data_IF_463796347476
#
_entry.id   IF_463796347476
#
_cell.length_a   1.000
_cell.length_b   1.000
_cell.length_c   1.000
_cell.angle_alpha   90.00
_cell.angle_beta   90.00
_cell.angle_gamma   90.00
#
_symmetry.space_group_name_H-M   'P 1'
#
loop_
_entity.id
_entity.type
_entity.pdbx_description
1 polymer ?
#
# COMPACT_ATOMS: atom_id res chain seq x y z
N UNK A 1 -31.45 1.86 -2.23
CA UNK A 1 -30.39 0.34 -2.18
C UNK A 1 -28.84 1.08 -2.54
N UNK A 2 -28.16 1.35 -1.49
CA UNK A 2 -26.70 1.01 -2.27
C UNK A 2 -25.55 1.78 -0.92
N UNK A 3 -26.03 2.62 0.18
CA UNK A 3 -25.15 3.67 1.11
C UNK A 3 -24.34 2.46 2.11
N UNK A 4 -25.45 1.65 2.54
CA UNK A 4 -25.23 0.73 3.63
C UNK A 4 -24.09 -0.10 3.08
N UNK A 5 -23.85 -0.76 2.48
CA UNK A 5 -22.61 -1.96 1.90
C UNK A 5 -21.54 -0.56 2.03
N UNK A 6 -21.46 -0.33 1.64
CA UNK A 6 -19.89 1.07 1.56
C UNK A 6 -19.51 1.47 3.40
N UNK A 7 -20.82 2.32 3.93
CA UNK A 7 -20.83 2.24 5.30
C UNK A 7 -20.19 1.03 6.29
N UNK A 8 -20.74 0.04 5.48
CA UNK A 8 -20.49 -1.48 6.36
C UNK A 8 -19.21 -1.59 6.02
N UNK A 9 -18.60 -1.48 4.69
CA UNK A 9 -17.25 -2.17 4.31
C UNK A 9 -16.39 -0.99 5.46
N UNK A 10 -16.70 0.22 5.29
CA UNK A 10 -15.51 1.28 6.34
C UNK A 10 -15.44 0.58 7.58
N UNK A 11 -16.18 0.51 8.54
CA UNK A 11 -16.58 -0.05 9.73
C UNK A 11 -15.98 -1.35 9.92
N UNK A 12 -16.07 -2.12 9.00
CA UNK A 12 -14.79 -3.43 9.10
C UNK A 12 -13.57 -3.01 8.82
N UNK A 13 -13.45 -2.04 7.81
CA UNK A 13 -11.61 -1.85 7.31
C UNK A 13 -11.13 -1.09 8.93
N UNK A 14 -11.85 -0.54 9.16
CA UNK A 14 -11.56 0.23 10.72
C UNK A 14 -10.66 -0.77 11.80
N UNK A 15 -11.22 -1.86 11.91
CA UNK A 15 -11.13 -2.95 12.93
C UNK A 15 -9.72 -3.64 12.82
N UNK A 16 -9.24 -3.28 11.21
CA UNK A 16 -7.80 -3.75 10.38
C UNK A 16 -6.48 -3.55 10.85
N UNK A 17 -6.34 -4.49 11.55
CA UNK A 17 -4.36 -3.56 12.48
C UNK A 17 -3.85 -4.50 11.58
N UNK A 18 -3.13 -4.00 10.47
CA UNK A 18 -2.35 -4.60 9.65
C UNK A 18 -0.90 -4.67 10.90
N UNK A 19 0.04 -6.03 10.13
CA UNK A 19 1.69 -6.00 11.01
C UNK A 19 2.25 -5.54 9.67
N UNK A 20 3.51 -5.54 10.11
CA UNK A 20 4.38 -4.43 9.35
C UNK A 20 4.56 -4.89 7.99
N UNK A 21 4.48 -6.49 7.57
CA UNK A 21 5.16 -6.84 6.52
C UNK A 21 3.54 -6.56 5.66
N UNK A 22 2.18 -6.44 5.95
CA UNK A 22 0.71 -6.25 5.27
C UNK A 22 1.34 -4.57 4.85
N UNK A 23 1.73 -4.10 6.03
CA UNK A 23 1.49 -2.48 5.57
C UNK A 23 2.34 -2.59 4.42
N UNK A 24 3.89 -3.24 4.11
CA UNK A 24 4.81 -2.64 3.55
C UNK A 24 4.20 -3.60 1.95
N UNK A 25 3.60 -4.34 2.00
CA UNK A 25 2.78 -4.86 0.57
C UNK A 25 1.46 -3.94 0.65
N UNK A 26 0.95 -3.19 1.22
CA UNK A 26 0.06 -2.32 0.73
C UNK A 26 0.78 -0.89 0.11
N UNK A 27 1.84 -0.35 0.79
CA UNK A 27 2.56 0.47 0.23
C UNK A 27 3.06 0.17 -0.83
N UNK A 28 3.94 -0.96 -1.43
CA UNK A 28 4.24 -1.11 -2.72
C UNK A 28 3.12 -1.23 -3.81
N UNK A 29 1.78 -1.81 -3.19
CA UNK A 29 0.86 -1.81 -4.42
C UNK A 29 0.73 -0.67 -4.68
N UNK A 30 0.45 0.49 -3.69
CA UNK A 30 0.15 1.88 -3.87
C UNK A 30 1.32 2.24 -4.77
N UNK A 31 2.70 2.15 -4.65
CA UNK A 31 3.86 2.61 -5.31
C UNK A 31 3.57 1.79 -6.55
N UNK A 32 3.59 1.03 -6.82
CA UNK A 32 3.69 0.61 -8.14
C UNK A 32 2.36 0.62 -8.87
N UNK A 33 1.18 1.41 -8.52
CA UNK A 33 0.11 1.50 -8.90
C UNK A 33 0.26 2.99 -9.29
N UNK A 34 0.51 4.01 -8.86
CA UNK A 34 0.66 5.03 -9.19
C UNK A 34 1.95 5.40 -10.22
N UNK A 35 3.29 4.50 -10.02
CA UNK A 35 4.46 4.49 -10.57
C UNK A 35 3.74 3.96 -12.53
N UNK A 36 3.46 2.84 -11.91
CA UNK A 36 2.95 1.86 -13.62
C UNK A 36 2.25 3.44 -14.42
N UNK A 37 1.36 3.82 -13.98
CA UNK A 37 0.56 4.65 -14.86
C UNK A 37 0.89 5.62 -15.64
N UNK A 38 2.21 5.88 -14.69
CA UNK A 38 2.94 7.41 -15.47
C UNK A 38 4.93 6.41 -16.51
N UNK A 39 4.76 5.06 -15.97
CA UNK A 39 5.93 4.85 -16.54
C UNK A 39 6.14 2.74 -16.90
N UNK A 40 5.54 2.44 -17.68
CA UNK A 40 5.02 1.11 -17.89
C UNK A 40 6.47 0.52 -17.48
N UNK A 41 7.59 1.29 -17.80
CA UNK A 41 8.99 0.21 -17.14
C UNK A 41 9.27 -0.28 -16.20
N UNK A 42 8.07 0.38 -14.94
CA UNK A 42 8.47 0.20 -14.04
C UNK A 42 7.31 -1.52 -13.68
N UNK A 43 8.43 -2.02 -12.70
CA UNK A 43 7.72 -3.45 -12.57
C UNK A 43 7.24 -3.49 -11.06
N UNK A 44 6.70 -4.19 -10.50
CA UNK A 44 6.52 -5.10 -9.06
C UNK A 44 7.46 -5.51 -8.50
N UNK A 45 8.59 -6.07 -8.88
CA UNK A 45 9.52 -7.00 -8.66
C UNK A 45 10.70 -5.81 -8.11
N UNK A 46 10.69 -4.65 -8.94
CA UNK A 46 11.24 -3.40 -8.62
C UNK A 46 11.01 -2.35 -7.72
N UNK A 47 9.58 -2.64 -7.56
CA UNK A 47 9.13 -1.49 -6.54
C UNK A 47 9.44 -2.31 -4.79
N UNK A 48 9.97 -3.69 -5.02
CA UNK A 48 9.35 -4.76 -4.20
C UNK A 48 10.66 -4.48 -3.84
N UNK A 49 12.25 -4.78 -4.70
CA UNK A 49 13.04 -4.87 -4.56
C UNK A 49 14.05 -3.20 -3.77
N UNK A 50 13.46 -2.27 -4.27
CA UNK A 50 13.83 -1.24 -3.75
C UNK A 50 12.94 -0.68 -2.30
N UNK A 51 11.65 -1.34 -1.98
CA UNK A 51 11.26 -1.04 -0.51
C UNK A 51 11.80 -2.18 0.60
N UNK A 52 12.80 -2.93 -0.12
CA UNK A 52 13.58 -4.13 0.81
C UNK A 52 14.96 -3.53 1.48
N UNK A 53 15.71 -2.64 -0.02
CA UNK A 53 16.96 -1.80 0.21
C UNK A 53 16.41 -0.42 1.07
N UNK A 54 15.58 -0.05 0.85
CA UNK A 54 14.90 1.65 1.74
C UNK A 54 14.21 1.04 3.00
N UNK A 55 14.13 0.58 4.05
CA UNK A 55 12.99 0.47 4.76
C UNK A 55 13.03 2.04 4.78
N UNK A 56 11.36 2.24 5.44
CA UNK A 56 11.26 3.78 5.27
C UNK A 56 12.23 4.14 6.49
N UNK A 57 13.05 5.66 6.51
CA UNK A 57 13.69 5.84 7.03
C UNK A 57 13.09 6.38 8.34
N UNK A 58 13.37 5.76 9.69
CA UNK A 58 13.17 6.37 10.87
C UNK A 58 13.43 8.01 10.93
N UNK A 59 12.34 8.86 10.55
CA UNK A 59 12.13 10.06 10.40
C UNK A 59 13.19 10.70 11.50
N UNK A 60 14.23 11.31 11.00
CA UNK A 60 14.98 12.34 11.52
C UNK A 60 13.76 13.49 11.99
N UNK A 61 13.78 13.64 13.78
CA UNK A 61 13.24 14.31 14.33
C UNK A 61 12.50 15.35 14.28
#
# INVERSE_FOLDING_TARGET
MEDHNLSRLVELARGVHMNDAQRNEQRNSFVYGNTKIENSNVTRELVEEISHRMPREATHG
#
